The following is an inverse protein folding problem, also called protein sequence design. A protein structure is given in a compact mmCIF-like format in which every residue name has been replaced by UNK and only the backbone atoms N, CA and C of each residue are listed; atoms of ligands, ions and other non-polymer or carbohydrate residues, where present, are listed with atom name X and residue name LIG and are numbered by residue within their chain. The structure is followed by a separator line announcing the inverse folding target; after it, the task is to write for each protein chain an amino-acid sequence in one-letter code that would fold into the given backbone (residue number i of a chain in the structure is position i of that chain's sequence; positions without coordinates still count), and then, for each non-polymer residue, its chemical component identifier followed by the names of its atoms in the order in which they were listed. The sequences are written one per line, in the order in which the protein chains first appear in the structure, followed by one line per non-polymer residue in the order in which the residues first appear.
data_IF_744382818924
#
_entry.id   IF_744382818924
#
_cell.length_a   1.000
_cell.length_b   1.000
_cell.length_c   1.000
_cell.angle_alpha   90.00
_cell.angle_beta   90.00
_cell.angle_gamma   90.00
#
_symmetry.space_group_name_H-M   'P 1'
#
loop_
_entity.id
_entity.type
_entity.pdbx_description
1 polymer ?
#
# COMPACT_ATOMS: atom_id res chain seq x y z
N UNK A 1 -3.32 2.99 -3.11
CA UNK A 1 -3.28 2.46 -1.66
C UNK A 1 -4.19 1.00 -2.06
N UNK A 2 -5.59 1.16 -2.70
CA UNK A 2 -6.28 -0.07 -2.88
C UNK A 2 -5.52 -0.47 -3.64
N UNK A 3 -4.70 -0.06 -4.57
CA UNK A 3 -3.75 -1.23 -5.61
C UNK A 3 -2.29 -1.86 -4.92
N UNK A 4 -1.89 -1.21 -4.13
CA UNK A 4 -1.00 -1.46 -3.22
C UNK A 4 -1.16 -2.60 -2.40
N UNK A 5 -2.41 -2.64 -1.20
CA UNK A 5 -3.27 -3.50 -0.43
C UNK A 5 -3.88 -4.88 -1.29
N UNK A 6 -4.14 -4.76 -2.62
CA UNK A 6 -5.15 -5.64 -3.27
C UNK A 6 -3.45 -6.35 -4.44
N UNK A 7 -2.57 -5.38 -4.95
CA UNK A 7 -1.94 -6.35 -5.81
C UNK A 7 -0.67 -6.24 -5.50
N UNK A 8 -0.12 -5.37 -4.44
CA UNK A 8 1.06 -5.33 -3.59
C UNK A 8 2.47 -5.24 -4.91
N UNK A 9 1.96 -4.39 -5.84
CA UNK A 9 3.40 -4.38 -6.37
C UNK A 9 4.39 -3.26 -5.99
N UNK A 10 5.78 -3.54 -6.77
CA UNK A 10 7.06 -2.67 -5.89
C UNK A 10 6.65 -0.97 -6.64
N UNK A 11 6.32 -1.09 -7.63
CA UNK A 11 5.76 0.43 -8.12
C UNK A 11 4.77 0.98 -7.37
N UNK A 12 3.77 0.58 -6.86
CA UNK A 12 2.97 1.16 -6.07
C UNK A 12 3.36 1.76 -4.58
N UNK A 13 3.65 0.42 -3.89
CA UNK A 13 4.54 1.12 -3.22
C UNK A 13 5.97 2.41 -3.12
N UNK A 14 6.04 2.49 -4.20
CA UNK A 14 7.59 3.35 -4.37
C UNK A 14 6.56 4.43 -4.62
N UNK A 15 5.55 4.57 -5.15
CA UNK A 15 4.71 5.75 -5.38
C UNK A 15 4.16 6.27 -4.33
N UNK A 16 3.62 5.49 -3.68
CA UNK A 16 2.99 5.70 -2.28
C UNK A 16 4.18 6.22 -1.07
N UNK A 17 5.55 5.99 -0.88
CA UNK A 17 6.81 6.20 -0.29
C UNK A 17 7.52 7.71 -0.71
N UNK A 18 6.72 8.22 -2.09
CA UNK A 18 6.97 9.13 -2.56
C UNK A 18 5.75 10.26 -2.14
N UNK A 19 5.00 9.80 -2.93
CA UNK A 19 3.58 10.89 -2.45
C UNK A 19 3.65 11.34 -0.65
N UNK A 20 3.74 9.74 -0.13
CA UNK A 20 3.98 10.13 1.25
C UNK A 20 5.09 10.73 2.11
N UNK A 21 6.03 11.53 1.40
CA UNK A 21 7.32 12.27 1.66
C UNK A 21 6.36 14.22 1.36
N UNK A 22 5.58 14.12 0.73
CA UNK A 22 4.91 15.35 0.94
C UNK A 22 3.36 15.32 1.49
N UNK A 23 2.96 14.44 1.70
CA UNK A 23 1.49 14.87 2.22
C UNK A 23 1.67 13.05 3.62
N UNK A 24 1.58 13.42 4.92
CA UNK A 24 1.66 12.62 5.91
C UNK A 24 0.77 11.18 5.65
N UNK A 25 1.06 10.30 6.20
CA UNK A 25 0.38 8.66 6.20
C UNK A 25 -0.98 9.21 6.48
N UNK A 26 -1.37 9.50 7.89
CA UNK A 26 -2.00 9.90 8.50
C UNK A 26 -3.39 10.48 7.87
N UNK A 27 -2.75 11.57 7.09
CA UNK A 27 -3.98 12.60 6.55
C UNK A 27 -4.30 11.70 5.02
N UNK A 28 -3.06 11.08 4.53
CA UNK A 28 -3.99 10.22 3.61
C UNK A 28 -4.67 9.21 3.74
N UNK A 29 -4.96 8.61 4.65
CA UNK A 29 -5.55 7.10 5.34
C UNK A 29 -6.85 8.37 5.36
N UNK A 30 -6.80 9.28 6.27
CA UNK A 30 -8.22 10.01 6.28
C UNK A 30 -8.85 10.29 5.00
N UNK A 31 -8.13 10.86 4.03
CA UNK A 31 -8.91 11.27 3.03
C UNK A 31 -9.34 10.18 1.86
N UNK A 32 -8.52 8.96 2.18
CA UNK A 32 -9.03 7.77 1.52
C UNK A 32 -10.39 7.25 2.75
N UNK A 33 -10.59 7.40 3.94
CA UNK A 33 -11.73 6.92 4.55
C UNK A 33 -12.97 8.17 4.30
N UNK A 34 -12.58 9.15 3.74
CA UNK A 34 -13.65 10.58 3.37
C UNK A 34 -14.31 10.13 2.15
N UNK A 35 -13.22 9.19 0.82
CA UNK A 35 -13.86 9.38 -0.32
C UNK A 35 -14.40 7.97 -0.32
N UNK A 36 -14.21 7.17 0.53
CA UNK A 36 -14.82 5.83 0.71
C UNK A 36 -16.18 6.12 1.42
N UNK A 37 -16.54 7.35 2.57
CA UNK A 37 -17.96 7.41 3.23
C UNK A 37 -18.41 7.85 1.87
N UNK A 38 -18.12 8.93 0.97
CA UNK A 38 -18.82 9.64 0.38
C UNK A 38 -19.31 9.24 -0.90
N UNK A 39 -18.36 8.26 -1.37
CA UNK A 39 -18.71 7.25 -2.53
C UNK A 39 -19.22 5.84 -2.06
N UNK A 40 -19.84 5.16 -1.17
CA UNK A 40 -19.81 3.79 -0.65
C UNK A 40 -21.55 3.77 -1.50
N UNK A 41 -22.50 4.79 -1.80
CA UNK A 41 -23.66 4.26 -2.39
C UNK A 41 -23.94 3.16 -3.81
N UNK A 42 -24.98 2.93 -3.29
CA UNK A 42 -25.56 1.85 -5.20
C UNK A 42 -25.10 2.28 -6.40
N UNK A 43 -25.23 3.58 -6.46
CA UNK A 43 -25.10 4.19 -7.61
C UNK A 43 -23.65 4.62 -7.92
N UNK A 44 -22.64 4.20 -6.97
CA UNK A 44 -21.13 4.36 -7.07
C UNK A 44 -20.53 2.91 -7.20
N UNK A 45 -21.43 1.98 -7.32
CA UNK A 45 -20.82 0.83 -7.05
C UNK A 45 -20.59 0.40 -8.84
N UNK A 46 -18.83 -0.18 -8.67
CA UNK A 46 -18.45 -0.62 -9.77
C UNK A 46 -18.33 -1.98 -9.84
N UNK A 47 -17.71 -2.59 -10.97
CA UNK A 47 -17.41 -4.20 -11.45
C UNK A 47 -16.29 -4.34 -10.31
N UNK A 48 -15.67 -3.43 -9.94
CA UNK A 48 -14.35 -3.86 -8.99
C UNK A 48 -14.78 -3.71 -7.69
N UNK A 49 -16.01 -3.62 -6.78
CA UNK A 49 -16.72 -3.58 -5.69
C UNK A 49 -17.23 -5.37 -5.99
N UNK A 50 -17.21 -6.12 -6.50
CA UNK A 50 -17.67 -7.08 -6.69
C UNK A 50 -16.60 -8.17 -6.01
N UNK A 51 -15.16 -7.66 -6.39
CA UNK A 51 -13.69 -8.66 -5.90
C UNK A 51 -13.84 -8.62 -3.90
N UNK A 52 -14.76 -7.60 -3.45
CA UNK A 52 -14.68 -7.58 -1.84
C UNK A 52 -13.16 -7.01 -1.43
N UNK A 53 -12.59 -5.46 -2.03
CA UNK A 53 -11.12 -5.90 -2.58
C UNK A 53 -10.96 -5.04 -0.55
N UNK A 54 -10.08 -5.17 -0.02
CA UNK A 54 -9.10 -4.92 2.14
C UNK A 54 -9.36 -3.51 1.26
N UNK A 55 -9.60 -2.24 2.04
CA UNK A 55 -9.21 -1.17 2.13
C UNK A 55 -8.22 -1.01 3.47
N UNK A 56 -7.36 -0.05 2.89
CA UNK A 56 -5.73 -0.11 3.83
C UNK A 56 -6.51 0.61 5.29
N UNK A 57 -7.37 1.62 4.55
CA UNK A 57 -7.58 2.05 5.98
C UNK A 57 -8.93 1.00 6.97
N UNK A 58 -9.26 0.26 6.88
CA UNK A 58 -9.90 -0.72 7.86
C UNK A 58 -8.55 -1.42 8.25
N UNK A 59 -7.93 -2.46 7.34
CA UNK A 59 -6.50 -2.96 7.80
C UNK A 59 -5.18 -2.31 7.28
N UNK A 60 -4.38 -1.62 7.99
CA UNK A 60 -3.72 -0.90 8.08
C UNK A 60 -2.40 -1.88 7.65
N UNK A 61 -2.35 -3.10 7.99
CA UNK A 61 -1.35 -4.18 8.05
C UNK A 61 -1.10 -4.69 6.65
N UNK A 62 -1.95 -4.49 5.96
CA UNK A 62 -2.14 -5.03 4.13
C UNK A 62 -0.86 -4.03 3.20
N UNK A 63 -0.97 -2.65 4.63
CA UNK A 63 0.00 -2.06 3.61
C UNK A 63 2.25 -2.46 3.90
N UNK A 64 2.08 -3.16 4.74
CA UNK A 64 3.26 -4.04 4.70
C UNK A 64 3.48 -5.54 4.09
N UNK A 65 2.27 -5.73 3.33
CA UNK A 65 2.09 -7.12 2.98
C UNK A 65 2.79 -7.75 1.83
N UNK A 66 3.13 -6.29 1.05
CA UNK A 66 3.79 -6.52 0.09
C UNK A 66 5.39 -7.58 0.15
N UNK A 67 5.95 -7.47 1.34
CA UNK A 67 7.06 -7.75 2.12
C UNK A 67 6.89 -9.54 1.58
N UNK A 68 6.08 -10.08 1.55
CA UNK A 68 5.92 -11.37 2.23
C UNK A 68 4.80 -12.33 0.85
N UNK A 69 5.19 -11.14 -0.73
CA UNK A 69 4.18 -11.63 -1.74
C UNK A 69 5.24 -12.51 -3.19
N UNK A 70 5.70 -13.73 -3.23
CA UNK A 70 5.86 -14.22 -4.09
C UNK A 70 4.68 -13.98 -5.48
N UNK A 71 5.02 -13.02 -6.29
CA UNK A 71 3.80 -12.56 -7.20
C UNK A 71 3.27 -13.55 -7.71
N UNK A 72 3.85 -14.58 -8.14
CA UNK A 72 3.20 -15.85 -8.62
C UNK A 72 1.72 -16.20 -7.93
N UNK A 73 1.43 -15.77 -6.70
CA UNK A 73 -0.15 -16.49 -5.84
C UNK A 73 -1.44 -15.57 -6.56
N UNK A 74 -1.37 -14.86 -6.89
CA UNK A 74 -2.99 -14.38 -7.39
C UNK A 74 -3.42 -14.90 -8.73
N UNK A 75 -3.75 -16.41 -9.19
CA UNK A 75 -4.38 -16.91 -10.06
C UNK A 75 -5.42 -15.82 -10.77
N UNK A 76 -5.34 -15.17 -11.69
CA UNK A 76 -6.23 -14.42 -12.16
C UNK A 76 -6.87 -13.19 -11.92
N UNK A 77 -5.37 -11.92 -11.27
CA UNK A 77 -5.69 -10.47 -11.30
C UNK A 77 -5.18 -9.93 -12.18
N UNK A 78 -4.69 -9.50 -12.76
CA UNK A 78 -4.01 -8.19 -13.46
C UNK A 78 -2.55 -8.05 -12.71
N UNK A 79 -1.51 -8.47 -13.40
CA UNK A 79 -0.20 -8.41 -12.51
C UNK A 79 0.72 -7.65 -13.55
N UNK A 80 1.90 -6.75 -12.71
CA UNK A 80 2.62 -6.09 -13.17
C UNK A 80 3.97 -7.51 -13.97
N UNK A 81 3.62 -7.49 -15.25
CA UNK A 81 5.03 -8.57 -16.10
C UNK A 81 6.28 -8.09 -15.38
N UNK A 82 6.68 -7.02 -15.30
CA UNK A 82 7.83 -6.11 -14.77
C UNK A 82 7.91 -5.60 -13.73
N UNK A 83 8.01 -5.55 -12.55
CA UNK A 83 8.53 -4.73 -11.84
C UNK A 83 9.57 -3.61 -10.99
N UNK A 84 10.53 -3.42 -12.45
CA UNK A 84 11.38 -2.82 -12.49
C UNK A 84 11.29 -0.93 -12.10
N UNK A 85 11.61 -0.72 -11.37
CA UNK A 85 11.57 0.84 -11.28
C UNK A 85 12.42 1.64 -11.94
N UNK A 86 12.34 2.06 -12.94
CA UNK A 86 12.95 3.50 -13.43
C UNK A 86 13.50 4.76 -12.46
N UNK A 87 14.24 4.77 -11.64
CA UNK A 87 14.56 5.15 -10.20
C UNK A 87 16.09 6.50 -11.63
N UNK A 88 15.12 7.90 -11.23
CA UNK A 88 15.73 9.10 -11.40
C UNK A 88 16.91 8.84 -10.93
N UNK A 89 18.10 9.80 -11.22
CA UNK A 89 19.09 9.93 -10.39
C UNK A 89 18.99 10.63 -9.18
N UNK A 90 18.21 11.39 -9.08
CA UNK A 90 18.03 11.99 -7.94
C UNK A 90 17.22 11.82 -6.79
N UNK A 91 16.24 10.28 -7.08
CA UNK A 91 15.51 9.92 -6.10
C UNK A 91 15.71 8.58 -5.49
N UNK A 92 15.42 8.44 -4.69
CA UNK A 92 15.41 6.94 -3.65
C UNK A 92 15.47 5.56 -4.46
N UNK A 93 16.78 5.24 -4.17
CA UNK A 93 16.53 3.29 -4.61
C UNK A 93 15.20 2.95 -3.78
N UNK A 94 15.30 1.89 -4.63
CA UNK A 94 13.82 0.30 -3.96
C UNK A 94 14.35 0.43 -2.44
N UNK A 95 15.66 -0.24 -2.09
CA UNK A 95 15.56 -0.20 -1.02
C UNK A 95 15.25 0.58 -0.03
N UNK A 96 15.90 2.10 -0.38
CA UNK A 96 15.68 3.16 0.22
C UNK A 96 14.12 3.41 0.85
N UNK A 97 13.17 3.15 -0.41
CA UNK A 97 11.96 3.47 -0.09
C UNK A 97 11.16 2.42 0.57
N UNK A 98 11.48 1.07 0.13
CA UNK A 98 11.39 0.07 0.85
C UNK A 98 11.06 0.54 2.23
N UNK A 99 12.53 0.90 2.75
CA UNK A 99 12.39 0.96 3.96
C UNK A 99 11.97 1.94 5.05
N UNK A 100 12.22 3.26 4.31
CA UNK A 100 11.39 4.54 4.63
C UNK A 100 9.82 4.39 4.88
N UNK A 101 9.29 3.36 3.24
CA UNK A 101 7.97 3.00 3.73
C UNK A 101 7.51 2.11 4.57
N UNK A 102 7.76 1.34 5.19
CA UNK A 102 7.75 0.35 6.81
C UNK A 102 7.78 1.49 7.38
N UNK A 103 8.87 2.16 7.77
CA UNK A 103 9.14 3.41 9.05
C UNK A 103 7.91 4.03 8.92
N UNK A 104 7.37 4.70 8.05
CA UNK A 104 6.44 5.19 8.14
C UNK A 104 4.96 4.87 8.51
N UNK A 105 4.46 3.32 7.88
CA UNK A 105 3.53 2.50 7.78
C UNK A 105 3.58 1.98 9.64
N UNK A 106 4.55 1.48 10.27
CA UNK A 106 4.88 1.14 11.52
C UNK A 106 4.74 2.46 12.80
N UNK A 107 5.21 2.97 12.02
CA UNK A 107 4.93 4.62 12.93
C UNK A 107 4.11 5.09 13.21
N UNK A 108 3.12 4.94 11.99
CA UNK A 108 1.46 5.27 11.74
C UNK A 108 0.95 3.80 12.78
N UNK A 109 1.30 2.83 12.42
CA UNK A 109 0.43 1.48 13.81
C UNK A 109 0.79 2.13 15.25
N UNK A 110 2.20 2.32 14.86
CA UNK A 110 2.26 2.45 16.84
C UNK A 110 1.56 3.78 17.54
N UNK A 111 1.92 4.80 16.83
CA UNK A 111 0.84 6.14 17.11
C UNK A 111 -1.23 5.62 17.14
N UNK A 112 -1.19 4.57 16.50
CA UNK A 112 -2.83 4.31 16.63
C UNK A 112 -2.72 2.78 18.09
N UNK A 113 -1.80 2.60 18.32
CA UNK A 113 -1.49 1.67 19.49
C UNK A 113 -2.12 -0.12 18.89
N UNK A 114 -1.89 0.02 17.16
CA UNK A 114 -1.91 -1.09 16.51
C UNK A 114 -0.11 -2.22 16.64
N UNK A 115 -0.27 -3.13 17.01
CA UNK A 115 1.10 -4.22 17.23
C UNK A 115 1.54 -4.40 15.49
N UNK A 116 2.48 -3.84 15.30
CA UNK A 116 2.84 -3.63 14.00
C UNK A 116 3.49 -5.56 13.72
N UNK A 117 3.47 -5.86 12.93
CA UNK A 117 3.90 -7.51 12.46
C UNK A 117 5.09 -7.49 12.55
N UNK A 118 6.11 -8.85 13.55
CA UNK A 118 7.48 -8.99 13.41
C UNK A 118 8.15 -8.87 12.06
N UNK A 119 8.84 -7.94 12.25
CA UNK A 119 9.60 -7.67 11.27
C UNK A 119 10.92 -9.07 10.80
N UNK A 120 10.57 -10.08 10.06
CA UNK A 120 11.47 -10.61 9.32
C UNK A 120 12.33 -10.12 8.96
N UNK A 121 13.92 -10.85 9.38
CA UNK A 121 14.88 -10.27 8.86
C UNK A 121 15.23 -10.83 7.19
N UNK A 122 15.95 -9.72 6.79
CA UNK A 122 16.15 -9.78 5.35
C UNK A 122 17.29 -10.67 5.13
N UNK A 123 17.15 -11.77 4.58
CA UNK A 123 17.96 -12.62 4.33
C UNK A 123 18.68 -11.97 2.59
#
# INVERSE_FOLDING_TARGET
MMSASNRKARKDIYDLDFLTDQIPLEDFLLMLKEKHFRFSGETFKCLFDLDHQQSPAEDVALLLAFDQTDYSALPKRPNHSNDIIDILPSNKSWITARSSWRRKVIDYMRSKGITPPPVQPVN
#
